data_IF_147814868661
#
_entry.id   IF_147814868661
#
_cell.length_a   1.000
_cell.length_b   1.000
_cell.length_c   1.000
_cell.angle_alpha   90.00
_cell.angle_beta   90.00
_cell.angle_gamma   90.00
#
_symmetry.space_group_name_H-M   'P 1'
#
loop_
_entity.id
_entity.type
_entity.pdbx_description
1 polymer ?
#
# COMPACT_ATOMS: atom_id res chain seq x y z
N UNK A 1 5.20 -48.94 -48.77
CA UNK A 1 6.77 -48.28 -48.35
C UNK A 1 5.97 -47.20 -47.60
N UNK A 2 6.16 -47.20 -46.20
CA UNK A 2 6.30 -46.46 -44.70
C UNK A 2 6.13 -44.88 -45.15
N UNK A 3 5.36 -44.14 -44.57
CA UNK A 3 5.96 -42.90 -44.27
C UNK A 3 5.84 -42.81 -42.97
N UNK A 4 6.73 -42.46 -42.10
CA UNK A 4 7.03 -42.48 -40.64
C UNK A 4 7.02 -40.88 -40.43
N UNK A 5 5.98 -41.17 -39.42
CA UNK A 5 5.36 -39.88 -38.96
C UNK A 5 6.62 -39.84 -37.62
N UNK A 6 7.15 -38.53 -37.66
CA UNK A 6 8.28 -38.11 -36.51
C UNK A 6 7.79 -36.96 -36.16
N UNK A 7 6.96 -37.73 -35.09
CA UNK A 7 6.52 -36.58 -33.76
C UNK A 7 7.27 -36.94 -32.93
N UNK A 8 8.52 -35.87 -33.38
CA UNK A 8 9.45 -35.70 -32.11
C UNK A 8 8.70 -34.81 -30.83
N UNK A 9 8.28 -35.69 -30.32
CA UNK A 9 7.67 -35.25 -28.61
C UNK A 9 8.81 -35.16 -27.93
N UNK A 10 9.42 -33.88 -28.22
CA UNK A 10 10.10 -33.66 -26.67
C UNK A 10 9.75 -33.63 -25.25
N UNK A 11 10.14 -34.53 -25.01
CA UNK A 11 9.76 -34.75 -23.49
C UNK A 11 10.05 -33.63 -22.49
N UNK A 12 8.50 -32.98 -22.19
CA UNK A 12 9.10 -31.99 -21.29
C UNK A 12 8.95 -32.97 -20.12
N UNK A 13 10.72 -33.01 -19.31
CA UNK A 13 10.78 -33.48 -18.22
C UNK A 13 10.35 -33.14 -16.98
N UNK A 14 9.66 -33.78 -16.58
CA UNK A 14 9.06 -33.13 -15.51
C UNK A 14 9.90 -32.86 -14.24
N UNK A 15 9.50 -31.60 -14.10
CA UNK A 15 10.22 -30.55 -13.02
C UNK A 15 11.40 -31.28 -11.84
N UNK A 16 12.72 -30.90 -12.73
CA UNK A 16 13.75 -31.52 -11.80
C UNK A 16 13.27 -30.30 -10.41
N UNK A 17 13.73 -30.85 -8.83
CA UNK A 17 13.01 -30.36 -7.38
C UNK A 17 13.41 -28.74 -7.85
N UNK A 18 13.10 -27.70 -8.45
CA UNK A 18 13.59 -26.54 -8.82
C UNK A 18 12.87 -25.22 -7.54
N UNK A 19 13.22 -26.11 -6.16
CA UNK A 19 12.80 -25.00 -5.21
C UNK A 19 13.70 -24.10 -4.55
N UNK A 20 13.39 -22.90 -3.87
CA UNK A 20 14.07 -21.92 -3.47
C UNK A 20 14.77 -22.33 -2.26
N UNK A 21 16.29 -22.66 -2.31
CA UNK A 21 17.38 -23.11 -1.79
C UNK A 21 16.72 -22.38 -0.29
N UNK A 22 17.67 -23.12 1.34
CA UNK A 22 17.56 -22.00 2.40
C UNK A 22 18.11 -20.92 2.28
N UNK A 23 19.68 -21.47 2.21
CA UNK A 23 20.67 -20.40 1.72
C UNK A 23 20.33 -18.81 1.25
N UNK A 24 19.60 -19.30 -0.21
CA UNK A 24 19.30 -18.48 -1.13
C UNK A 24 18.09 -17.80 -0.09
N UNK A 25 17.32 -18.09 0.20
CA UNK A 25 15.61 -17.54 1.27
C UNK A 25 16.41 -16.66 2.11
N UNK A 26 17.68 -17.22 2.92
CA UNK A 26 18.42 -16.36 3.73
C UNK A 26 18.78 -14.85 3.46
N UNK A 27 19.48 -15.16 2.22
CA UNK A 27 19.94 -14.19 1.83
C UNK A 27 18.68 -13.09 0.89
N UNK A 28 18.12 -13.38 0.55
CA UNK A 28 16.75 -12.81 0.02
C UNK A 28 15.96 -12.03 1.44
N UNK A 29 16.23 -13.01 2.46
CA UNK A 29 15.47 -12.06 3.65
C UNK A 29 16.20 -10.82 4.14
N UNK A 30 17.69 -11.53 4.49
CA UNK A 30 18.56 -9.88 4.93
C UNK A 30 18.12 -9.11 4.26
N UNK A 31 18.42 -8.97 2.26
CA UNK A 31 18.31 -7.97 1.91
C UNK A 31 17.42 -7.37 1.90
N UNK A 32 16.07 -7.98 2.00
CA UNK A 32 14.63 -7.32 1.92
C UNK A 32 14.61 -6.34 3.06
N UNK A 33 15.00 -7.50 4.67
CA UNK A 33 14.94 -6.70 5.73
C UNK A 33 15.86 -5.34 5.85
N UNK A 34 17.12 -5.49 5.20
CA UNK A 34 18.28 -4.34 5.13
C UNK A 34 17.92 -3.04 3.99
N UNK A 35 16.97 -3.21 3.42
CA UNK A 35 16.18 -2.41 2.34
C UNK A 35 15.05 -1.80 2.58
N UNK A 36 14.37 -2.43 3.49
CA UNK A 36 13.13 -2.27 3.18
C UNK A 36 12.20 -2.64 4.99
N UNK A 37 12.94 -2.96 5.79
CA UNK A 37 12.90 -3.25 7.52
C UNK A 37 11.44 -4.66 7.31
N UNK A 38 11.13 -5.13 6.18
CA UNK A 38 9.98 -6.31 5.93
C UNK A 38 10.51 -7.89 6.62
N UNK A 39 9.80 -7.73 7.66
CA UNK A 39 10.79 -9.74 8.16
C UNK A 39 9.90 -10.64 7.09
N UNK A 40 10.86 -11.25 6.40
CA UNK A 40 10.41 -12.58 6.50
C UNK A 40 10.79 -13.87 7.31
N UNK A 41 9.47 -14.47 7.67
CA UNK A 41 9.73 -16.05 8.64
C UNK A 41 9.93 -17.11 7.67
N UNK A 42 11.08 -17.85 8.13
CA UNK A 42 11.05 -18.84 7.42
C UNK A 42 9.41 -19.43 6.74
N UNK A 43 8.61 -19.66 7.46
CA UNK A 43 7.35 -19.98 6.81
C UNK A 43 6.76 -19.06 5.74
N UNK A 44 7.45 -18.14 5.09
CA UNK A 44 6.77 -17.33 3.87
C UNK A 44 7.74 -17.94 2.68
N UNK A 45 8.62 -19.28 2.85
CA UNK A 45 9.59 -19.24 1.78
C UNK A 45 8.66 -19.91 0.53
N UNK A 46 7.74 -20.52 0.45
CA UNK A 46 7.03 -20.94 -0.45
C UNK A 46 6.25 -20.32 -1.39
N UNK A 47 5.73 -19.45 -0.19
CA UNK A 47 5.25 -17.79 -0.98
C UNK A 47 5.80 -17.27 -1.69
N UNK A 48 7.13 -16.69 -1.71
CA UNK A 48 8.38 -15.76 -1.90
C UNK A 48 8.55 -16.82 -3.16
N UNK A 49 8.96 -18.12 -3.38
CA UNK A 49 8.79 -19.16 -4.30
C UNK A 49 8.07 -19.04 -5.64
N UNK A 50 6.82 -19.21 -4.84
CA UNK A 50 6.05 -19.31 -6.08
C UNK A 50 5.50 -17.86 -6.79
N UNK A 51 5.89 -16.79 -6.16
CA UNK A 51 6.04 -15.26 -6.79
C UNK A 51 7.13 -15.04 -7.38
N UNK A 52 8.42 -15.16 -6.81
CA UNK A 52 9.81 -15.35 -7.59
C UNK A 52 9.63 -16.20 -9.39
N UNK A 53 8.65 -17.32 -9.05
CA UNK A 53 8.72 -17.83 -10.81
C UNK A 53 8.48 -17.20 -12.01
N UNK A 54 7.53 -16.31 -11.58
CA UNK A 54 7.20 -15.54 -12.53
C UNK A 54 8.15 -13.99 -12.80
N UNK A 55 9.45 -13.80 -12.08
CA UNK A 55 10.74 -13.27 -12.59
C UNK A 55 11.60 -14.56 -13.16
N UNK A 56 11.45 -15.56 -12.89
CA UNK A 56 12.52 -16.34 -14.01
C UNK A 56 12.10 -16.57 -14.81
N UNK A 57 10.79 -16.68 -15.08
CA UNK A 57 10.21 -16.61 -16.71
C UNK A 57 10.55 -15.29 -17.25
N UNK A 58 10.52 -14.13 -16.31
CA UNK A 58 10.57 -13.17 -17.19
C UNK A 58 12.05 -12.66 -17.78
N UNK A 59 12.99 -13.33 -17.32
CA UNK A 59 14.35 -13.20 -17.70
C UNK A 59 14.98 -14.64 -18.73
N UNK A 60 13.60 -15.36 -18.62
CA UNK A 60 13.81 -16.59 -19.66
C UNK A 60 15.43 -17.73 -19.01
N UNK A 61 15.00 -17.51 -17.36
CA UNK A 61 15.90 -18.31 -16.75
C UNK A 61 15.74 -19.80 -16.25
N UNK A 62 15.99 -20.92 -16.66
CA UNK A 62 15.72 -22.32 -16.20
C UNK A 62 15.57 -22.77 -14.60
N UNK A 63 15.97 -22.12 -13.91
CA UNK A 63 15.66 -22.66 -12.07
C UNK A 63 15.59 -21.32 -11.37
N UNK A 64 14.93 -21.51 -10.51
CA UNK A 64 15.15 -20.78 -9.21
C UNK A 64 16.62 -20.72 -8.84
N UNK A 65 17.24 -21.32 -8.76
CA UNK A 65 18.84 -21.28 -8.34
C UNK A 65 19.41 -20.38 -10.00
N UNK A 66 19.16 -20.42 -10.60
CA UNK A 66 20.04 -19.71 -11.70
C UNK A 66 19.46 -18.13 -11.76
N UNK A 67 18.22 -18.18 -11.48
CA UNK A 67 17.73 -16.29 -11.32
C UNK A 67 18.38 -15.91 -9.44
N UNK A 68 18.52 -17.04 -8.49
CA UNK A 68 19.60 -16.15 -7.44
C UNK A 68 21.03 -16.11 -7.36
N UNK A 69 21.45 -16.79 -8.58
CA UNK A 69 23.02 -16.53 -9.47
C UNK A 69 23.11 -15.37 -10.01
N UNK A 70 21.64 -15.51 -11.25
CA UNK A 70 21.79 -14.12 -11.55
C UNK A 70 21.57 -12.75 -10.73
N UNK A 71 20.82 -12.95 -9.72
CA UNK A 71 20.66 -11.90 -8.74
C UNK A 71 22.16 -11.28 -7.78
N UNK A 72 22.56 -12.42 -7.20
CA UNK A 72 23.68 -11.91 -5.85
C UNK A 72 25.21 -12.09 -6.95
N UNK A 73 24.77 -12.79 -7.76
CA UNK A 73 26.93 -13.24 -8.16
C UNK A 73 26.64 -12.71 -9.80
N UNK A 74 25.73 -12.27 -10.21
CA UNK A 74 25.84 -11.38 -11.71
C UNK A 74 25.69 -10.09 -11.81
N UNK A 75 25.47 -9.40 -10.84
CA UNK A 75 24.98 -8.06 -10.50
C UNK A 75 23.55 -7.84 -11.37
N UNK A 76 22.49 -8.57 -11.13
CA UNK A 76 21.36 -8.58 -11.80
C UNK A 76 20.17 -7.91 -10.27
N UNK A 77 21.48 -7.63 -9.28
CA UNK A 77 20.27 -6.93 -8.22
C UNK A 77 19.94 -5.59 -8.14
N UNK A 78 20.31 -5.09 -9.36
CA UNK A 78 19.71 -3.31 -9.15
C UNK A 78 19.11 -3.64 -9.98
N UNK A 79 18.70 -4.32 -10.80
CA UNK A 79 17.59 -4.24 -12.10
C UNK A 79 15.86 -5.00 -11.22
N UNK A 80 16.67 -5.72 -10.78
CA UNK A 80 15.75 -6.76 -9.44
C UNK A 80 14.98 -6.28 -8.74
N UNK A 81 15.57 -5.45 -7.96
CA UNK A 81 15.50 -4.68 -6.30
C UNK A 81 13.61 -4.59 -6.19
N UNK A 82 13.22 -3.60 -7.38
CA UNK A 82 12.06 -2.71 -6.83
C UNK A 82 11.23 -4.25 -7.02
N UNK A 83 11.67 -5.63 -7.90
CA UNK A 83 10.82 -6.61 -8.36
C UNK A 83 10.84 -7.63 -6.83
N UNK A 84 11.79 -7.56 -6.13
CA UNK A 84 11.71 -8.67 -5.13
C UNK A 84 10.66 -8.06 -3.64
N UNK A 85 11.02 -6.46 -4.10
CA UNK A 85 10.22 -5.29 -2.70
C UNK A 85 8.82 -5.98 -3.47
N UNK A 86 8.26 -5.76 -4.32
CA UNK A 86 6.76 -6.09 -5.10
C UNK A 86 6.39 -7.31 -4.42
N UNK A 87 7.66 -8.38 -4.60
CA UNK A 87 6.71 -10.18 -4.51
C UNK A 87 7.03 -10.03 -2.70
N UNK A 88 7.84 -9.52 -1.78
CA UNK A 88 7.96 -9.87 -0.70
C UNK A 88 7.00 -8.79 -0.02
N UNK A 89 6.18 -8.02 -0.48
CA UNK A 89 5.03 -7.09 0.39
C UNK A 89 3.68 -7.75 0.10
N UNK A 90 3.12 -7.86 1.34
CA UNK A 90 1.84 -8.21 1.76
C UNK A 90 0.87 -7.24 1.17
N UNK A 91 0.51 -7.05 -0.25
CA UNK A 91 -0.50 -5.65 -0.16
C UNK A 91 -1.89 -6.06 -0.18
N UNK A 92 -2.31 -6.77 0.88
CA UNK A 92 -3.66 -6.99 1.15
C UNK A 92 -4.24 -5.73 1.67
N UNK A 93 -5.26 -5.17 1.36
CA UNK A 93 -6.17 -3.74 0.89
C UNK A 93 -7.26 -3.60 0.33
N UNK A 94 -8.78 -3.69 1.08
CA UNK A 94 -9.71 -3.36 0.98
C UNK A 94 -10.72 -1.83 1.00
N UNK A 95 -11.14 -1.63 0.15
CA UNK A 95 -12.34 0.04 0.31
C UNK A 95 -12.74 -0.16 1.84
N UNK A 96 -12.48 1.15 2.57
CA UNK A 96 -13.15 0.75 3.85
C UNK A 96 -13.24 -0.02 4.57
N UNK A 97 -11.67 -0.95 4.81
CA UNK A 97 -11.52 -1.33 5.76
C UNK A 97 -11.16 -0.72 6.96
N UNK A 98 -11.57 -1.02 8.17
CA UNK A 98 -12.01 -0.98 9.74
C UNK A 98 -12.72 0.94 9.40
N UNK A 99 -14.30 0.37 8.99
CA UNK A 99 -14.84 1.83 8.85
C UNK A 99 -15.35 2.44 9.94
N UNK A 100 -14.76 2.39 11.00
CA UNK A 100 -14.62 2.71 12.34
C UNK A 100 -14.00 4.02 12.37
N UNK A 101 -12.79 3.69 11.43
CA UNK A 101 -11.66 5.01 11.06
C UNK A 101 -12.61 6.37 10.51
N UNK A 102 -13.28 5.45 9.38
CA UNK A 102 -13.79 6.86 8.62
C UNK A 102 -15.34 7.45 8.77
N UNK A 103 -16.11 6.49 9.79
CA UNK A 103 -16.83 7.35 10.74
C UNK A 103 -16.30 8.64 11.67
N UNK A 104 -15.11 8.20 12.19
CA UNK A 104 -14.85 9.38 13.17
C UNK A 104 -13.93 10.16 12.15
N UNK A 105 -13.67 9.73 10.97
CA UNK A 105 -13.04 11.22 10.39
C UNK A 105 -14.21 12.17 9.87
N UNK A 106 -15.49 11.06 9.46
CA UNK A 106 -16.38 11.85 9.00
C UNK A 106 -17.04 12.70 10.03
N UNK A 107 -17.22 12.47 11.32
CA UNK A 107 -17.90 13.29 12.59
C UNK A 107 -16.66 14.06 13.32
N UNK A 108 -16.35 13.54 14.43
CA UNK A 108 -15.79 14.43 15.38
C UNK A 108 -14.48 14.88 14.88
N UNK A 109 -13.77 14.09 14.17
CA UNK A 109 -12.12 14.15 13.37
C UNK A 109 -12.33 15.74 12.08
N UNK A 110 -13.48 15.40 11.25
CA UNK A 110 -13.43 16.79 9.81
C UNK A 110 -13.51 18.25 11.28
N UNK A 111 -14.89 18.19 12.34
CA UNK A 111 -14.90 18.98 12.98
C UNK A 111 -14.02 19.57 13.78
N UNK A 112 -13.30 18.78 14.51
CA UNK A 112 -11.73 19.81 15.22
C UNK A 112 -10.95 19.64 14.18
N UNK A 113 -10.38 19.38 12.94
CA UNK A 113 -9.69 20.39 11.93
C UNK A 113 -10.24 20.98 11.64
N UNK A 114 -11.48 21.21 11.06
CA UNK A 114 -11.76 22.65 10.33
C UNK A 114 -12.23 23.85 11.55
N UNK A 115 -12.33 22.83 12.88
CA UNK A 115 -12.18 24.95 14.08
C UNK A 115 -10.49 25.08 14.07
N UNK A 116 -9.75 24.76 13.30
CA UNK A 116 -8.65 25.03 14.03
C UNK A 116 -7.78 25.66 12.95
N UNK A 117 -8.44 25.60 11.53
CA UNK A 117 -8.09 26.71 10.08
C UNK A 117 -8.77 28.00 10.06
N UNK A 118 -9.42 28.21 11.18
CA UNK A 118 -10.42 29.68 11.49
C UNK A 118 -11.59 29.27 10.73
N UNK A 119 -12.29 30.97 10.81
CA UNK A 119 -13.48 31.18 10.37
C UNK A 119 -13.06 31.48 8.62
N UNK A 120 -11.70 31.30 7.76
CA UNK A 120 -11.22 31.38 6.56
C UNK A 120 -11.82 30.80 5.73
N UNK A 121 -12.96 30.95 4.46
CA UNK A 121 -13.66 30.71 3.93
C UNK A 121 -12.19 30.43 3.03
N UNK A 122 -12.16 28.38 2.92
CA UNK A 122 -11.54 27.53 1.89
C UNK A 122 -9.98 26.73 2.45
N UNK A 123 -10.51 26.53 4.31
CA UNK A 123 -9.59 25.62 4.85
C UNK A 123 -9.15 24.60 3.65
N UNK A 124 -7.76 24.16 3.81
CA UNK A 124 -7.45 23.04 3.00
C UNK A 124 -6.59 22.14 3.86
N UNK A 125 -7.80 21.08 3.83
CA UNK A 125 -6.89 19.20 4.63
C UNK A 125 -6.37 18.97 3.84
N UNK A 126 -4.61 18.34 4.83
CA UNK A 126 -3.97 17.69 3.74
C UNK A 126 -3.54 16.15 4.83
N UNK A 127 -4.44 15.40 4.23
CA UNK A 127 -3.97 14.27 4.44
C UNK A 127 -2.98 12.84 3.81
N UNK A 128 -2.53 12.10 4.29
CA UNK A 128 -1.36 11.09 4.36
C UNK A 128 -2.22 9.94 4.49
N UNK A 129 -1.97 8.77 3.68
CA UNK A 129 -1.92 7.57 3.77
C UNK A 129 -0.49 7.02 3.41
N UNK A 130 -0.36 6.52 4.17
CA UNK A 130 1.54 6.03 4.78
C UNK A 130 1.28 4.53 4.59
N UNK A 131 1.58 3.84 3.26
CA UNK A 131 1.25 2.27 2.83
C UNK A 131 0.37 2.31 2.03
N UNK A 132 -0.23 3.07 1.03
CA UNK A 132 -1.46 3.16 0.56
C UNK A 132 -1.49 2.30 -0.50
N UNK A 133 -0.32 1.13 -0.64
CA UNK A 133 -1.04 -0.09 -1.48
C UNK A 133 -1.45 0.07 -2.62
N UNK A 134 -2.61 -0.27 -3.40
CA UNK A 134 -2.87 0.18 -4.36
C UNK A 134 -4.42 0.97 -4.43
N UNK A 135 -4.04 1.94 -3.65
CA UNK A 135 -4.89 3.32 -3.65
C UNK A 135 -6.17 3.14 -2.77
N UNK A 136 -6.85 2.06 -2.68
CA UNK A 136 -7.97 1.77 -1.85
C UNK A 136 -8.15 2.27 -0.56
N UNK A 137 -7.19 2.97 0.08
CA UNK A 137 -7.24 3.60 1.38
C UNK A 137 -7.27 5.11 1.41
N UNK A 138 -6.45 5.79 0.45
CA UNK A 138 -6.47 7.16 0.17
C UNK A 138 -8.05 7.12 -0.82
N UNK A 139 -8.13 6.44 -1.53
CA UNK A 139 -9.30 6.83 -2.32
C UNK A 139 -11.10 7.16 -1.22
N UNK A 140 -10.36 5.74 -0.67
CA UNK A 140 -11.63 5.39 0.46
C UNK A 140 -11.77 6.91 1.85
N UNK A 141 -10.60 7.79 2.12
CA UNK A 141 -10.76 9.01 2.50
C UNK A 141 -10.89 9.95 1.51
N UNK A 142 -10.77 9.70 0.42
CA UNK A 142 -11.30 10.90 -0.94
C UNK A 142 -12.55 11.06 -0.91
N UNK A 143 -13.34 9.68 -0.71
CA UNK A 143 -14.98 9.64 -1.08
C UNK A 143 -15.75 10.23 -0.25
N UNK A 144 -15.05 10.07 1.34
CA UNK A 144 -15.62 10.44 2.67
C UNK A 144 -15.84 11.67 2.58
N UNK A 145 -14.53 12.50 2.46
CA UNK A 145 -14.10 14.21 2.39
C UNK A 145 -14.98 14.47 1.26
N UNK A 146 -15.06 14.07 0.25
CA UNK A 146 -15.67 14.63 -0.94
C UNK A 146 -17.22 14.73 -0.47
N UNK A 147 -17.62 13.78 -0.19
CA UNK A 147 -19.04 13.81 0.45
C UNK A 147 -19.35 14.63 1.65
N UNK A 148 -18.41 14.95 2.52
CA UNK A 148 -18.55 16.07 3.26
C UNK A 148 -18.90 17.89 3.16
N UNK A 149 -17.62 17.45 2.08
CA UNK A 149 -17.61 19.00 1.24
C UNK A 149 -18.41 19.60 -0.09
N UNK A 150 -19.21 18.21 -0.47
CA UNK A 150 -20.06 19.04 -1.09
C UNK A 150 -21.07 19.24 -0.43
N UNK A 151 -21.76 18.86 0.86
CA UNK A 151 -23.01 19.03 2.35
C UNK A 151 -22.14 20.70 2.55
N UNK A 152 -21.13 20.83 2.99
CA UNK A 152 -20.74 22.11 3.74
C UNK A 152 -20.41 22.90 2.95
N UNK A 153 -19.65 22.55 1.63
CA UNK A 153 -19.04 23.65 1.17
C UNK A 153 -17.95 24.59 1.89
N UNK A 154 -17.48 24.14 3.18
CA UNK A 154 -16.25 24.99 4.03
C UNK A 154 -14.96 24.65 3.94
N UNK A 155 -14.65 23.31 3.22
CA UNK A 155 -13.68 23.36 2.88
C UNK A 155 -13.01 22.15 1.58
N UNK A 156 -11.69 22.55 1.48
CA UNK A 156 -11.05 21.49 0.48
C UNK A 156 -10.51 20.44 1.04
N UNK A 157 -9.37 19.56 0.15
CA UNK A 157 -8.61 18.83 1.24
C UNK A 157 -7.52 18.51 -0.62
N UNK A 158 -6.38 17.81 0.00
CA UNK A 158 -5.74 17.06 -0.73
C UNK A 158 -5.06 15.70 -0.46
N UNK A 159 -4.62 14.95 -0.69
CA UNK A 159 -4.16 13.42 -0.14
C UNK A 159 -3.21 13.13 -0.98
N UNK A 160 -2.19 12.66 0.44
CA UNK A 160 -0.74 12.48 -0.12
C UNK A 160 -0.90 10.55 0.02
N UNK A 161 -0.63 9.39 -0.88
CA UNK A 161 -0.86 8.40 -0.78
C UNK A 161 1.13 8.01 -1.00
N UNK A 162 1.10 7.67 -0.08
CA UNK A 162 2.98 6.45 -0.34
C UNK A 162 2.87 5.53 -0.43
N UNK A 163 3.82 4.29 -0.96
CA UNK A 163 4.20 3.25 -0.97
C UNK A 163 5.63 2.74 -1.20
N UNK A 164 6.01 1.45 -1.00
CA UNK A 164 7.27 1.25 -1.53
C UNK A 164 7.24 0.29 -3.15
N UNK A 165 5.79 -0.09 -3.53
CA UNK A 165 5.52 -0.89 -4.02
C UNK A 165 5.23 -0.08 -5.38
N UNK A 166 6.52 -0.17 -6.50
CA UNK A 166 6.25 1.00 -7.58
C UNK A 166 4.71 0.03 -8.36
N UNK A 167 4.83 -0.97 -8.60
CA UNK A 167 3.99 -1.82 -9.17
C UNK A 167 1.95 -1.74 -8.24
N UNK A 168 2.56 -1.53 -7.00
CA UNK A 168 1.33 -0.64 -6.15
C UNK A 168 0.40 0.47 -6.49
N UNK A 169 1.80 1.54 -6.45
CA UNK A 169 1.24 3.07 -6.70
C UNK A 169 1.08 3.38 -8.08
N UNK A 170 1.77 2.57 -9.73
CA UNK A 170 0.94 2.21 -10.52
C UNK A 170 -0.34 1.62 -10.93
N UNK A 171 -0.76 1.07 -9.96
CA UNK A 171 -2.48 0.36 -9.56
C UNK A 171 -3.12 1.70 -9.52
N UNK A 172 -2.64 2.23 -8.20
CA UNK A 172 -3.44 3.30 -7.78
C UNK A 172 -3.54 4.60 -8.33
N UNK A 173 -2.34 5.10 -9.47
CA UNK A 173 -2.54 5.52 -10.09
C UNK A 173 -3.43 5.80 -11.54
N UNK A 174 -3.85 4.47 -11.45
CA UNK A 174 -4.52 4.02 -12.87
C UNK A 174 -5.95 3.86 -12.04
N UNK A 175 -5.81 3.94 -11.29
CA UNK A 175 -7.28 3.69 -10.25
C UNK A 175 -8.32 2.61 -10.61
N UNK A 176 -8.10 1.68 -11.98
CA UNK A 176 -9.19 0.64 -11.86
C UNK A 176 -9.32 -0.45 -10.94
N UNK A 177 -10.18 -1.39 -10.72
CA UNK A 177 -10.75 -1.88 -9.49
C UNK A 177 -11.45 -3.08 -10.50
N UNK A 178 -11.51 -4.52 -10.02
CA UNK A 178 -12.54 -5.41 -10.06
C UNK A 178 -13.63 -4.98 -9.73
N UNK A 179 -15.14 -5.08 -9.99
CA UNK A 179 -16.06 -4.84 -9.33
C UNK A 179 -16.31 -5.07 -8.24
N UNK A 180 -16.24 -6.80 -8.26
CA UNK A 180 -16.03 -7.16 -6.71
C UNK A 180 -15.30 -6.48 -5.32
N UNK A 181 -14.31 -6.19 -5.83
CA UNK A 181 -13.24 -5.40 -4.99
C UNK A 181 -13.78 -4.46 -4.09
N UNK A 182 -15.22 -3.41 -4.74
CA UNK A 182 -15.38 -2.28 -4.30
C UNK A 182 -16.88 -2.57 -4.13
N UNK A 183 -17.22 -3.49 -3.13
CA UNK A 183 -18.23 -4.39 -2.88
C UNK A 183 -18.70 -3.43 -1.28
N UNK A 184 -17.09 -3.15 -0.69
CA UNK A 184 -17.57 -2.68 0.30
C UNK A 184 -17.64 -0.95 0.39
N UNK A 185 -17.75 -0.81 -0.79
CA UNK A 185 -17.87 0.65 -0.86
C UNK A 185 -19.54 1.44 -0.68
N UNK A 186 -19.75 2.10 -0.24
CA UNK A 186 -21.46 2.56 0.36
C UNK A 186 -22.21 2.61 -0.80
N UNK A 187 -23.39 2.04 -1.73
CA UNK A 187 -24.31 2.05 -2.61
C UNK A 187 -23.95 3.66 -3.18
N UNK A 188 -24.64 4.60 -2.55
CA UNK A 188 -24.63 5.91 -2.86
C UNK A 188 -23.21 6.44 -3.54
N UNK A 189 -22.12 6.16 -2.65
CA UNK A 189 -20.67 6.73 -3.19
C UNK A 189 -20.27 6.31 -4.24
N UNK A 190 -20.24 4.32 -4.52
CA UNK A 190 -20.08 3.65 -5.97
C UNK A 190 -20.82 4.67 -6.80
N UNK A 191 -22.18 4.93 -7.13
CA UNK A 191 -23.16 5.69 -8.03
C UNK A 191 -22.37 6.89 -8.52
N UNK A 192 -21.78 7.93 -7.43
CA UNK A 192 -21.15 9.10 -7.48
C UNK A 192 -19.23 9.12 -7.95
N UNK A 193 -19.05 7.86 -7.28
CA UNK A 193 -17.53 8.14 -7.33
C UNK A 193 -17.02 6.92 -8.32
N UNK A 194 -17.46 5.78 -8.87
CA UNK A 194 -17.54 4.79 -9.68
C UNK A 194 -17.96 5.44 -10.99
N UNK A 195 -16.79 5.26 -12.03
CA UNK A 195 -17.52 4.91 -13.21
C UNK A 195 -17.29 3.43 -13.72
N UNK A 196 -18.37 2.49 -14.32
CA UNK A 196 -18.51 1.65 -14.85
C UNK A 196 -17.92 1.87 -16.38
N UNK A 197 -17.06 0.13 -16.63
CA UNK A 197 -16.93 -0.28 -17.85
C UNK A 197 -17.64 0.17 -18.73
N UNK A 198 -17.50 0.30 -20.04
CA UNK A 198 -18.08 0.79 -21.23
C UNK A 198 -19.11 -0.53 -21.76
N UNK A 199 -18.44 -1.59 -21.70
CA UNK A 199 -18.50 -3.10 -21.72
C UNK A 199 -18.98 -3.52 -20.74
N UNK A 200 -20.36 -4.11 -20.80
CA UNK A 200 -20.94 -4.87 -19.73
C UNK A 200 -20.35 -6.23 -19.15
N UNK A 201 -19.31 -6.68 -20.06
CA UNK A 201 -18.96 -7.87 -19.89
C UNK A 201 -17.55 -7.62 -19.08
N UNK A 202 -16.95 -6.29 -18.97
CA UNK A 202 -15.63 -6.17 -18.06
C UNK A 202 -16.50 -5.87 -16.69
N UNK A 203 -16.07 -6.60 -15.55
CA UNK A 203 -16.69 -6.42 -14.33
C UNK A 203 -15.32 -5.23 -13.59
N UNK A 204 -15.03 -4.22 -14.11
CA UNK A 204 -13.98 -3.33 -14.17
C UNK A 204 -15.19 -1.50 -13.75
N UNK A 205 -14.17 -1.42 -12.76
CA UNK A 205 -14.55 -0.05 -12.00
C UNK A 205 -13.87 1.09 -12.29
N UNK A 206 -13.73 1.89 -12.20
CA UNK A 206 -12.41 3.41 -12.34
C UNK A 206 -12.83 4.66 -11.56
N UNK A 207 -12.41 4.97 -10.44
CA UNK A 207 -12.62 6.36 -9.91
C UNK A 207 -12.59 7.91 -10.44
N UNK A 208 -13.47 8.79 -9.71
CA UNK A 208 -13.54 9.66 -10.87
C UNK A 208 -12.55 10.93 -11.21
N UNK A 209 -12.57 11.26 -11.86
CA UNK A 209 -10.88 12.58 -12.20
C UNK A 209 -11.07 13.10 -11.28
N UNK A 210 -12.09 13.40 -10.93
CA UNK A 210 -12.32 14.29 -9.71
C UNK A 210 -11.84 14.16 -8.40
N UNK A 211 -11.88 12.80 -7.90
CA UNK A 211 -11.31 12.19 -6.99
C UNK A 211 -9.67 11.85 -7.10
N UNK A 212 -9.08 11.53 -8.12
CA UNK A 212 -8.20 11.09 -8.36
C UNK A 212 -7.39 12.79 -8.93
N UNK A 213 -7.73 13.50 -9.16
CA UNK A 213 -7.43 14.91 -8.97
C UNK A 213 -6.54 15.30 -7.50
N UNK A 214 -7.60 14.50 -6.79
CA UNK A 214 -7.56 15.19 -5.17
C UNK A 214 -6.20 14.20 -4.43
N UNK A 215 -5.83 13.39 -4.67
CA UNK A 215 -4.89 12.44 -4.29
C UNK A 215 -3.67 12.34 -5.45
N UNK A 216 -2.60 12.36 -5.01
CA UNK A 216 -1.25 12.39 -5.23
C UNK A 216 -0.26 11.13 -4.77
N UNK A 217 -0.21 10.48 -5.89
CA UNK A 217 0.52 8.98 -4.86
C UNK A 217 2.29 8.94 -5.41
N UNK A 218 3.29 9.05 -4.31
CA UNK A 218 4.80 9.32 -4.39
C UNK A 218 4.97 7.39 -3.61
N UNK A 219 6.28 7.52 -4.39
CA UNK A 219 7.42 6.56 -3.46
C UNK A 219 7.93 6.90 -2.34
N UNK A 220 7.77 5.70 -1.23
CA UNK A 220 8.67 6.24 -0.07
C UNK A 220 8.89 4.67 0.41
N UNK A 221 9.95 5.05 0.94
CA UNK A 221 10.07 3.73 1.91
C UNK A 221 10.76 4.67 3.14
N UNK A 222 9.33 3.13 3.98
CA UNK A 222 9.13 4.06 5.73
C UNK A 222 10.54 4.21 6.19
N UNK A 223 11.78 3.33 5.96
CA UNK A 223 12.82 3.32 5.99
C UNK A 223 13.40 4.41 6.61
N UNK A 224 13.48 5.17 5.12
CA UNK A 224 14.49 6.14 4.89
C UNK A 224 14.52 7.57 6.14
N UNK A 225 15.69 8.20 6.38
CA UNK A 225 15.95 8.67 7.60
C UNK A 225 14.92 9.95 7.76
N UNK A 226 14.51 10.50 6.50
CA UNK A 226 13.69 12.10 6.56
C UNK A 226 12.61 11.62 5.35
N UNK A 227 11.48 12.10 5.12
CA UNK A 227 10.25 12.10 4.04
C UNK A 227 10.43 13.52 3.20
N UNK A 228 10.62 13.52 2.16
CA UNK A 228 10.58 14.51 1.43
C UNK A 228 9.35 15.90 1.47
N UNK A 229 8.42 16.03 2.73
CA UNK A 229 7.34 16.44 2.53
C UNK A 229 7.29 17.45 3.48
N UNK A 230 7.27 18.99 2.70
CA UNK A 230 7.41 19.80 3.91
C UNK A 230 5.89 20.90 4.28
N UNK A 231 5.19 19.73 4.51
CA UNK A 231 3.11 19.76 4.36
C UNK A 231 3.00 19.28 6.14
N UNK A 232 2.73 20.12 6.77
CA UNK A 232 2.30 19.32 7.96
C UNK A 232 0.60 19.03 7.72
N UNK A 233 0.30 17.49 8.04
CA UNK A 233 -0.71 16.84 7.97
C UNK A 233 -1.90 17.13 9.04
N UNK A 234 -3.15 16.97 9.08
CA UNK A 234 -3.99 17.30 9.29
C UNK A 234 -4.46 15.75 10.02
N UNK A 235 -4.18 14.70 9.04
CA UNK A 235 -4.39 13.28 9.71
C UNK A 235 -3.32 12.38 8.61
N UNK A 236 -2.58 11.41 9.08
CA UNK A 236 -2.08 10.55 8.73
C UNK A 236 -2.81 9.24 9.43
N UNK A 237 -2.91 8.52 7.93
CA UNK A 237 -3.39 6.86 8.52
C UNK A 237 -1.71 5.63 8.13
N UNK A 238 -1.68 5.26 9.03
CA UNK A 238 -0.30 4.40 8.61
C UNK A 238 -0.83 3.13 9.41
N UNK A 239 -1.58 2.51 8.55
CA UNK A 239 -2.21 1.25 8.90
C UNK A 239 -1.95 -0.66 8.33
N UNK A 240 -1.79 -1.33 9.19
CA UNK A 240 -1.80 -2.64 8.49
C UNK A 240 -0.14 -3.07 8.15
N UNK A 241 0.67 -2.21 8.64
CA UNK A 241 2.45 -2.40 7.93
C UNK A 241 3.04 -2.03 9.00
N UNK A 242 2.91 -2.08 10.06
CA UNK A 242 3.87 -1.74 11.43
C UNK A 242 3.84 -3.38 11.21
N UNK A 243 2.83 -3.84 11.14
CA UNK A 243 3.24 -5.74 11.80
C UNK A 243 4.34 -6.28 11.08
N UNK A 244 4.94 -5.92 9.59
CA UNK A 244 5.93 -6.68 9.48
C UNK A 244 7.50 -6.25 9.86
N UNK A 245 7.57 -4.95 10.55
CA UNK A 245 8.44 -4.53 11.26
C UNK A 245 8.80 -5.07 12.21
N UNK A 246 10.47 -4.43 12.71
CA UNK A 246 10.73 -5.09 14.01
C UNK A 246 9.98 -3.27 14.87
N UNK A 247 10.23 -4.00 16.47
CA UNK A 247 9.70 -2.60 17.69
C UNK A 247 10.47 -1.69 17.59
N UNK A 248 11.66 -1.73 17.41
CA UNK A 248 12.77 -0.97 17.19
C UNK A 248 11.95 0.36 16.03
N UNK A 249 12.02 -0.39 15.07
CA UNK A 249 11.68 -0.21 13.42
C UNK A 249 10.15 0.53 13.54
N UNK A 250 9.28 -0.08 14.37
CA UNK A 250 7.77 0.16 14.23
C UNK A 250 8.03 1.98 14.91
N UNK A 251 8.72 1.95 16.15
CA UNK A 251 8.99 3.00 16.90
C UNK A 251 9.42 3.87 16.54
N UNK A 252 10.27 3.48 15.55
CA UNK A 252 11.29 5.36 14.74
C UNK A 252 10.27 5.77 13.57
N UNK A 253 9.90 4.59 12.88
CA UNK A 253 8.60 4.96 11.62
C UNK A 253 7.62 6.15 12.25
N UNK A 254 7.06 5.46 13.28
CA UNK A 254 6.12 5.90 14.06
C UNK A 254 6.27 7.29 14.20
N UNK A 255 7.36 7.53 15.18
CA UNK A 255 7.53 8.87 15.60
C UNK A 255 8.07 9.76 14.28
N UNK A 256 8.35 8.83 13.44
CA UNK A 256 8.89 10.03 12.21
C UNK A 256 7.58 10.62 11.41
N UNK A 257 6.51 9.83 11.53
CA UNK A 257 5.21 10.14 10.59
C UNK A 257 4.53 11.36 11.81
N UNK A 258 4.60 10.92 13.07
CA UNK A 258 4.56 11.82 14.35
C UNK A 258 4.40 13.53 14.14
N UNK A 259 6.19 13.32 13.94
CA UNK A 259 6.69 14.71 13.50
C UNK A 259 6.21 15.30 12.19
N UNK A 260 5.71 14.64 10.81
CA UNK A 260 4.57 15.12 10.29
C UNK A 260 3.11 15.59 10.51
N UNK A 261 3.08 15.29 11.47
CA UNK A 261 1.22 15.83 11.85
C UNK A 261 1.38 17.63 12.32
N UNK A 262 0.40 18.06 12.44
CA UNK A 262 -0.07 19.70 12.69
C UNK A 262 -0.33 19.06 14.30
N UNK A 263 0.06 20.25 15.11
CA UNK A 263 -0.67 20.14 16.57
C UNK A 263 -2.18 20.04 16.14
N UNK A 264 -2.35 19.10 17.14
CA UNK A 264 -4.10 18.53 17.58
C UNK A 264 -4.35 17.55 16.02
N UNK A 265 -3.21 17.02 15.18
CA UNK A 265 -3.46 16.17 14.34
C UNK A 265 -3.76 14.72 14.33
N UNK A 266 -3.94 14.27 13.61
CA UNK A 266 -4.77 12.81 14.22
C UNK A 266 -3.32 11.43 13.36
N UNK A 267 -3.11 10.66 14.52
CA UNK A 267 -2.80 9.25 13.45
C UNK A 267 -3.74 8.70 13.70
N UNK A 268 -3.76 7.26 12.68
CA UNK A 268 -5.02 6.67 12.46
C UNK A 268 -4.16 5.07 12.44
N UNK A 269 -4.17 4.23 13.05
CA UNK A 269 -3.02 2.81 13.13
C UNK A 269 -4.56 1.84 12.70
N UNK A 270 -3.83 0.73 12.61
CA UNK A 270 -4.37 -0.47 12.53
C UNK A 270 -4.74 -0.99 13.96
N UNK A 271 -5.52 -2.01 13.98
CA UNK A 271 -6.19 -2.17 15.41
C UNK A 271 -4.93 -2.87 16.38
N UNK A 272 -4.17 -3.67 15.51
CA UNK A 272 -2.88 -4.03 16.16
C UNK A 272 -2.13 -3.28 16.47
N UNK A 273 -1.93 -2.53 15.84
CA UNK A 273 -0.18 -1.53 15.81
C UNK A 273 -0.60 -0.36 17.15
N UNK A 274 -1.55 0.16 17.47
CA UNK A 274 -2.23 0.61 19.09
C UNK A 274 -1.02 0.20 19.36
N UNK A 275 -0.35 -0.22 20.41
CA UNK A 275 0.82 -0.79 20.99
C UNK A 275 1.95 0.36 21.08
N UNK A 276 2.00 0.27 19.46
CA UNK A 276 3.52 1.06 19.22
C UNK A 276 2.46 2.63 19.20
N UNK A 277 1.68 3.17 18.74
CA UNK A 277 1.56 4.48 19.19
C UNK A 277 1.08 4.89 20.38
N UNK A 278 0.64 4.43 21.15
CA UNK A 278 0.44 4.47 22.98
C UNK A 278 1.65 4.75 23.29
N UNK A 279 3.12 4.07 22.53
CA UNK A 279 4.36 4.14 23.50
C UNK A 279 5.17 5.92 22.95
N UNK A 280 4.26 6.69 21.82
CA UNK A 280 4.75 7.80 21.57
C UNK A 280 3.69 9.22 22.00
N UNK A 281 4.66 10.18 22.13
CA UNK A 281 3.76 11.64 22.45
C UNK A 281 2.15 12.80 21.97
N UNK A 282 1.41 11.22 22.06
CA UNK A 282 0.16 11.01 21.57
C UNK A 282 -0.73 10.97 22.44
N UNK A 283 -2.07 11.30 22.40
CA UNK A 283 -3.20 10.80 22.57
C UNK A 283 -3.92 10.60 22.74
N UNK A 284 -4.31 8.77 22.88
CA UNK A 284 -5.50 7.98 22.05
C UNK A 284 -7.13 8.95 22.39
N UNK A 285 -7.34 9.00 20.97
CA UNK A 285 -9.40 9.61 21.38
C UNK A 285 -10.05 9.00 21.30
N UNK A 286 -9.99 7.58 20.33
CA UNK A 286 -10.45 6.76 19.56
C UNK A 286 -10.06 4.95 19.14
N UNK A 287 -10.52 4.12 19.52
CA UNK A 287 -9.46 2.88 18.97
C UNK A 287 -9.00 3.28 17.72
N UNK A 288 -7.90 2.36 18.12
CA UNK A 288 -6.39 3.13 17.23
C UNK A 288 -6.51 4.10 16.65
N UNK A 289 -7.12 5.53 17.41
CA UNK A 289 -6.97 7.00 16.62
C UNK A 289 -6.38 7.32 18.14
N UNK A 290 -4.89 8.23 17.14
CA UNK A 290 -4.15 9.05 18.44
C UNK A 290 -4.37 10.55 17.47
N UNK A 291 -4.01 11.27 18.66
CA UNK A 291 -4.26 12.86 18.76
C UNK A 291 -3.07 13.62 18.73
N UNK A 292 -1.81 14.11 17.92
CA UNK A 292 -1.11 15.03 18.54
C UNK A 292 -1.30 16.33 19.38
N UNK A 293 -0.55 16.10 20.54
CA UNK A 293 -1.12 17.59 21.42
C UNK A 293 -0.43 19.05 20.44
#
# INVERSE_FOLDING_TARGET
MSFHVNLDRRRADAPVDDHLAEQDFVRIAELVNGRTGIRLPPAKRTMIEARLRKRVRAHGLSSMGAYCRFLFDQGGLEAELSHLVDVVTTNKTDFFREPDHFRFLAGPGIETMLARQGQERGARLHLWSAASSNGAEAYTIAMVLRALAERSRRFDFAILGTDISTAMLRHAQRAVYPGDFVAPVPAEMRRRYLLTARDPRQNEVRIVPELRERVRFAHLNLMEPSYPFERHFDAIFLRNVLIYFEREVQVAVTRRLISHLRPGGYLFVGHSETSVASALPVRQVAPAIFQLK
#
